data_IF_142886147362
#
_entry.id   IF_142886147362
#
_cell.length_a   1.000
_cell.length_b   1.000
_cell.length_c   1.000
_cell.angle_alpha   90.00
_cell.angle_beta   90.00
_cell.angle_gamma   90.00
#
_symmetry.space_group_name_H-M   'P 1'
#
loop_
_entity.id
_entity.type
_entity.pdbx_description
1 polymer ?
#
# COMPACT_ATOMS: atom_id res chain seq x y z
N UNK A 1 -2.83 -23.57 -6.12
CA UNK A 1 -2.63 -23.04 -4.92
C UNK A 1 -1.98 -20.92 -5.15
N UNK A 2 -3.50 -20.78 -5.34
CA UNK A 2 -3.41 -18.95 -5.27
C UNK A 2 -1.80 -18.24 -5.13
N UNK A 3 -1.25 -17.02 -5.17
CA UNK A 3 0.01 -17.01 -5.37
C UNK A 3 -0.40 -15.86 -4.06
N UNK A 4 -0.19 -14.75 -2.90
CA UNK A 4 -0.24 -13.77 -2.44
C UNK A 4 0.76 -13.25 -2.71
N UNK A 5 0.99 -11.58 -2.93
CA UNK A 5 1.79 -10.65 -2.63
C UNK A 5 1.63 -10.18 -1.45
N UNK A 6 2.69 -9.64 -0.85
CA UNK A 6 2.86 -8.85 0.45
C UNK A 6 3.83 -8.09 -0.07
N UNK A 7 3.71 -6.36 -0.07
CA UNK A 7 4.55 -5.30 -0.33
C UNK A 7 4.64 -4.87 0.99
N UNK A 8 5.89 -4.20 1.56
CA UNK A 8 6.71 -3.33 2.45
C UNK A 8 6.88 -2.15 1.86
N UNK A 9 6.13 -1.35 1.91
CA UNK A 9 6.47 0.48 1.56
C UNK A 9 6.66 1.33 2.85
N UNK A 10 7.42 2.57 2.62
CA UNK A 10 7.78 3.97 3.22
C UNK A 10 6.91 4.83 2.63
N UNK A 11 5.96 5.31 3.56
CA UNK A 11 5.52 6.52 3.41
C UNK A 11 6.06 8.20 3.39
N UNK A 12 5.47 8.97 2.29
CA UNK A 12 5.94 10.49 2.54
C UNK A 12 5.58 10.79 4.26
N UNK A 13 6.48 12.11 4.14
CA UNK A 13 6.64 12.21 5.54
C UNK A 13 5.36 13.06 5.82
N UNK A 14 4.66 13.89 4.69
CA UNK A 14 3.39 13.93 4.81
C UNK A 14 2.54 13.09 5.60
N UNK A 15 2.05 12.19 4.81
CA UNK A 15 1.65 11.08 6.36
C UNK A 15 1.41 11.56 7.60
N UNK A 16 2.69 11.80 7.87
CA UNK A 16 2.78 11.75 9.60
C UNK A 16 1.57 12.86 10.11
N UNK A 17 0.89 13.70 9.29
CA UNK A 17 -0.25 14.49 9.95
C UNK A 17 -1.39 14.02 9.86
N UNK A 18 -1.52 12.49 9.31
CA UNK A 18 -2.48 12.09 9.24
C UNK A 18 -2.94 10.74 9.87
N UNK A 19 -4.00 10.03 10.76
CA UNK A 19 -4.39 8.90 11.47
C UNK A 19 -4.23 7.61 10.34
N UNK A 20 -3.76 7.03 11.03
CA UNK A 20 -3.04 5.71 10.20
C UNK A 20 -4.82 5.37 9.70
N UNK A 21 -5.53 5.07 10.01
CA UNK A 21 -6.84 4.74 9.94
C UNK A 21 -7.66 5.09 8.40
N UNK A 22 -7.16 6.83 8.52
CA UNK A 22 -7.63 7.49 7.28
C UNK A 22 -6.41 7.12 6.23
N UNK A 23 -5.37 6.71 6.56
CA UNK A 23 -4.22 6.36 5.12
C UNK A 23 -4.77 4.70 4.61
N UNK A 24 -4.74 4.01 5.51
CA UNK A 24 -5.20 2.83 4.90
C UNK A 24 -6.52 2.32 4.48
N UNK A 25 -7.50 3.44 4.71
CA UNK A 25 -8.70 3.71 3.86
C UNK A 25 -8.69 4.21 2.55
N UNK A 26 -7.76 5.20 2.56
CA UNK A 26 -7.30 6.00 0.70
C UNK A 26 -6.64 4.61 0.19
N UNK A 27 -5.59 4.03 0.83
CA UNK A 27 -4.58 3.29 -0.18
C UNK A 27 -5.99 2.27 -0.38
N UNK A 28 -6.52 1.23 0.34
CA UNK A 28 -7.29 0.26 -0.03
C UNK A 28 -8.45 0.69 -1.19
N UNK A 29 -9.28 2.51 -0.87
CA UNK A 29 -9.39 3.31 -2.32
C UNK A 29 -9.23 3.16 -3.38
N UNK A 30 -7.73 3.56 -3.57
CA UNK A 30 -7.01 3.73 -4.94
C UNK A 30 -6.42 2.65 -5.43
N UNK A 31 -6.26 1.39 -4.88
CA UNK A 31 -6.03 0.31 -5.28
C UNK A 31 -7.09 -0.81 -5.88
N UNK A 32 -8.06 -0.01 -6.06
CA UNK A 32 -9.32 -0.82 -6.40
C UNK A 32 -10.03 -0.14 -7.77
N UNK A 33 -9.54 1.07 -7.80
CA UNK A 33 -9.52 2.21 -9.14
C UNK A 33 -8.85 1.38 -10.14
N UNK A 34 -8.81 1.36 -11.12
CA UNK A 34 -7.90 1.13 -12.49
C UNK A 34 -7.39 2.51 -13.10
N UNK A 35 -5.99 2.59 -13.09
CA UNK A 35 -5.41 1.73 -12.82
C UNK A 35 -4.81 1.80 -10.97
N UNK A 36 -4.67 0.68 -10.52
CA UNK A 36 -4.39 0.81 -8.94
C UNK A 36 -3.13 1.37 -9.01
N UNK A 37 -3.44 2.46 -7.72
CA UNK A 37 -2.58 3.00 -7.53
C UNK A 37 -1.96 3.32 -5.79
N UNK A 38 -0.69 3.45 -5.29
CA UNK A 38 -0.92 3.20 -3.42
C UNK A 38 -0.48 5.15 -3.08
N UNK A 39 -1.28 6.00 -3.00
CA UNK A 39 -0.83 6.33 -2.45
C UNK A 39 -0.20 7.15 -1.27
N UNK A 40 0.51 8.01 -1.07
CA UNK A 40 1.46 8.46 0.11
C UNK A 40 2.73 7.46 -0.31
N UNK A 41 3.05 6.79 -1.37
CA UNK A 41 4.03 6.03 -1.39
C UNK A 41 5.01 6.88 -1.55
N UNK A 42 6.11 6.53 -0.65
CA UNK A 42 7.47 7.16 -1.00
C UNK A 42 8.38 6.34 -1.56
N UNK A 43 8.58 4.82 -1.37
CA UNK A 43 9.50 4.17 -1.80
C UNK A 43 8.91 2.45 -1.30
N UNK A 44 9.16 1.62 -2.58
CA UNK A 44 8.89 0.04 -1.51
C UNK A 44 10.16 -0.24 -1.31
N UNK A 45 10.01 -1.08 0.02
CA UNK A 45 11.37 -1.48 0.31
C UNK A 45 11.00 -3.29 0.36
N UNK A 46 10.25 -3.78 -0.04
CA UNK A 46 10.17 -5.11 0.24
C UNK A 46 8.81 -5.34 -0.75
N UNK A 47 9.27 -6.73 -1.93
CA UNK A 47 8.20 -7.78 -2.14
C UNK A 47 8.19 -9.16 -2.03
N UNK A 48 7.46 -9.53 -1.54
CA UNK A 48 6.99 -10.79 -0.75
C UNK A 48 6.33 -12.12 -1.18
N UNK A 49 6.28 -12.78 -2.51
CA UNK A 49 5.21 -13.66 -2.90
C UNK A 49 5.33 -14.98 -2.75
N UNK A 50 3.87 -15.71 -1.88
CA UNK A 50 4.05 -17.05 -1.28
C UNK A 50 2.74 -17.37 -2.05
N UNK A 51 3.12 -18.95 -1.95
CA UNK A 51 2.03 -19.91 -2.42
C UNK A 51 0.68 -20.30 -1.25
N UNK A 52 -0.52 -19.96 -1.03
CA UNK A 52 -1.55 -20.09 -0.30
C UNK A 52 -2.72 -21.42 -0.91
#
# INVERSE_FOLDING_TARGET
MPKRATIKISLVKEADEKANEEIEKQIFEYLREYPPKIPWLKNVEEVTVTEV
#
